data_IF_058369355348
#
_entry.id   IF_058369355348
#
_cell.length_a   1.000
_cell.length_b   1.000
_cell.length_c   1.000
_cell.angle_alpha   90.00
_cell.angle_beta   90.00
_cell.angle_gamma   90.00
#
_symmetry.space_group_name_H-M   'P 1'
#
loop_
_entity.id
_entity.type
_entity.pdbx_description
1 polymer ?
#
# COMPACT_ATOMS: atom_id res chain seq x y z
N UNK A 1 36.98 -25.89 -6.15
CA UNK A 1 36.29 -26.51 -5.49
C UNK A 1 35.61 -25.29 -4.65
N UNK A 2 34.92 -24.50 -4.40
CA UNK A 2 34.69 -23.32 -3.29
C UNK A 2 32.81 -23.82 -3.19
N UNK A 3 32.97 -24.90 -2.04
CA UNK A 3 31.65 -25.12 -1.30
C UNK A 3 30.89 -23.28 -0.66
N UNK A 4 30.22 -23.29 -1.01
CA UNK A 4 29.00 -22.48 -0.38
C UNK A 4 28.34 -22.82 0.47
N UNK A 5 28.46 -22.91 2.21
CA UNK A 5 27.98 -22.93 2.87
C UNK A 5 26.29 -22.92 2.54
N UNK A 6 24.91 -24.20 3.15
CA UNK A 6 23.80 -23.87 2.71
C UNK A 6 23.18 -24.02 4.04
N UNK A 7 23.56 -22.66 4.73
CA UNK A 7 22.78 -22.20 5.87
C UNK A 7 22.09 -21.19 6.68
N UNK A 8 21.28 -20.63 5.72
CA UNK A 8 20.43 -19.69 6.07
C UNK A 8 18.83 -20.70 5.29
N UNK A 9 17.64 -20.01 6.41
CA UNK A 9 16.50 -20.75 5.81
C UNK A 9 15.93 -20.14 4.77
N UNK A 10 16.59 -21.06 3.86
CA UNK A 10 16.11 -20.56 1.92
C UNK A 10 14.73 -20.95 2.11
N UNK A 11 13.69 -19.67 2.21
CA UNK A 11 12.77 -19.78 1.12
C UNK A 11 12.80 -20.38 0.22
N UNK A 12 12.03 -21.27 0.18
CA UNK A 12 12.11 -22.26 -1.54
C UNK A 12 11.21 -21.86 -2.44
N UNK A 13 11.96 -20.93 -3.28
CA UNK A 13 10.91 -20.53 -4.01
C UNK A 13 10.42 -21.96 -5.70
N UNK A 14 9.00 -21.84 -5.86
CA UNK A 14 8.77 -22.88 -7.04
C UNK A 14 9.20 -21.96 -8.38
N UNK A 15 9.76 -22.61 -9.37
CA UNK A 15 10.08 -21.58 -10.40
C UNK A 15 10.69 -20.41 -10.43
N UNK A 16 12.21 -20.26 -9.07
CA UNK A 16 12.78 -19.20 -9.09
C UNK A 16 13.66 -19.39 -9.73
N UNK A 17 14.58 -18.66 -10.59
CA UNK A 17 15.30 -18.85 -11.90
C UNK A 17 16.99 -19.14 -10.84
N UNK A 18 17.57 -20.22 -11.25
CA UNK A 18 18.63 -20.19 -10.16
C UNK A 18 19.77 -19.33 -10.93
N UNK A 19 20.38 -18.24 -10.43
CA UNK A 19 21.08 -17.75 -10.76
C UNK A 19 22.53 -18.46 -11.70
N UNK A 20 22.71 -18.60 -12.81
CA UNK A 20 23.79 -18.54 -13.72
C UNK A 20 25.12 -17.77 -14.07
N UNK A 21 25.75 -17.86 -13.18
CA UNK A 21 27.14 -17.58 -13.25
C UNK A 21 27.43 -16.85 -14.91
N UNK A 22 27.40 -15.66 -15.54
CA UNK A 22 27.58 -15.39 -16.65
C UNK A 22 28.97 -16.38 -16.72
N UNK A 23 29.48 -16.66 -18.34
CA UNK A 23 30.32 -17.62 -18.77
C UNK A 23 31.64 -17.28 -18.29
N UNK A 24 32.34 -17.89 -17.75
CA UNK A 24 33.96 -17.25 -17.03
C UNK A 24 34.59 -16.62 -17.96
N UNK A 25 34.73 -15.11 -18.05
CA UNK A 25 36.07 -13.93 -19.01
C UNK A 25 34.77 -13.02 -19.73
N UNK A 26 33.09 -12.93 -19.17
CA UNK A 26 32.84 -11.45 -19.68
C UNK A 26 32.45 -10.44 -18.48
N UNK A 27 33.37 -9.01 -19.05
CA UNK A 27 34.06 -8.09 -17.95
C UNK A 27 32.44 -7.62 -17.54
N UNK A 28 31.84 -7.34 -16.59
CA UNK A 28 30.90 -6.19 -16.58
C UNK A 28 31.20 -5.20 -17.12
N UNK A 29 31.12 -5.08 -18.51
CA UNK A 29 30.87 -3.30 -18.72
C UNK A 29 29.83 -2.41 -18.29
N UNK A 30 29.88 -1.42 -17.64
CA UNK A 30 28.72 -0.63 -17.65
C UNK A 30 28.44 0.34 -18.83
N UNK A 31 27.13 0.29 -18.57
CA UNK A 31 26.93 0.42 -20.14
C UNK A 31 26.28 1.75 -20.14
N UNK A 32 26.46 2.48 -21.26
CA UNK A 32 26.89 3.90 -21.49
C UNK A 32 25.40 3.90 -21.90
N UNK A 33 24.21 4.86 -21.22
CA UNK A 33 23.82 5.43 -21.52
C UNK A 33 23.81 5.73 -22.94
N UNK A 34 23.12 5.85 -24.05
CA UNK A 34 23.00 6.19 -25.10
C UNK A 34 22.15 7.35 -25.00
N UNK A 35 22.38 8.49 -25.36
CA UNK A 35 21.20 9.68 -24.92
C UNK A 35 20.75 9.82 -25.98
N UNK A 36 19.20 9.64 -26.11
CA UNK A 36 18.10 10.03 -26.64
C UNK A 36 18.01 11.68 -25.93
N UNK A 37 18.08 13.09 -27.01
CA UNK A 37 17.71 14.38 -26.48
C UNK A 37 16.74 13.99 -25.91
N UNK A 38 16.08 14.83 -24.93
CA UNK A 38 14.92 15.04 -24.21
C UNK A 38 14.36 16.20 -25.21
N UNK A 39 13.24 15.68 -25.71
CA UNK A 39 12.34 16.16 -26.53
C UNK A 39 10.81 16.78 -25.90
N UNK A 40 10.65 18.27 -25.73
CA UNK A 40 9.36 18.99 -25.13
C UNK A 40 8.55 19.90 -25.91
N UNK A 41 7.55 20.34 -26.04
CA UNK A 41 7.06 20.69 -26.67
C UNK A 41 6.67 20.61 -27.90
N UNK A 42 6.56 21.66 -28.75
CA UNK A 42 6.55 21.70 -30.68
C UNK A 42 7.24 20.31 -31.50
N UNK A 43 8.87 20.46 -30.22
CA UNK A 43 9.63 19.95 -31.23
C UNK A 43 8.91 18.26 -30.71
N UNK A 44 8.41 17.81 -29.97
CA UNK A 44 8.14 16.64 -29.63
C UNK A 44 6.96 16.35 -30.52
N UNK A 45 6.11 17.22 -30.78
CA UNK A 45 4.87 17.19 -31.93
C UNK A 45 5.51 17.00 -33.24
N UNK A 46 6.16 17.59 -33.88
CA UNK A 46 6.68 17.53 -35.13
C UNK A 46 7.71 16.06 -34.92
N UNK A 47 8.33 15.81 -34.37
CA UNK A 47 9.15 14.27 -33.84
C UNK A 47 8.17 13.02 -34.09
N UNK A 48 7.47 13.15 -33.42
CA UNK A 48 6.02 12.34 -33.37
C UNK A 48 5.48 12.44 -35.25
N UNK A 49 5.31 13.22 -35.74
CA UNK A 49 4.77 13.10 -36.94
C UNK A 49 5.62 12.95 -37.92
N UNK A 50 6.74 13.08 -38.26
CA UNK A 50 8.32 12.68 -38.55
C UNK A 50 8.62 11.08 -38.60
N UNK A 51 8.27 10.63 -37.10
CA UNK A 51 8.57 9.15 -36.84
C UNK A 51 7.25 8.30 -37.78
N UNK A 52 6.17 8.86 -37.57
CA UNK A 52 4.73 8.41 -38.60
C UNK A 52 4.98 8.40 -39.29
N UNK A 53 5.62 9.18 -40.38
CA UNK A 53 5.51 9.54 -41.90
C UNK A 53 6.61 9.02 -42.16
N UNK A 54 7.94 8.49 -42.03
CA UNK A 54 9.31 8.26 -42.18
C UNK A 54 9.95 7.34 -41.42
N UNK A 55 9.51 5.89 -41.58
CA UNK A 55 10.42 4.41 -41.31
C UNK A 55 11.75 4.42 -41.34
N UNK A 56 12.23 5.51 -41.98
CA UNK A 56 14.09 5.07 -41.51
C UNK A 56 14.60 6.06 -40.84
N UNK A 57 13.38 7.00 -40.00
CA UNK A 57 13.68 7.79 -38.73
C UNK A 57 13.09 6.60 -37.84
N UNK A 58 12.36 5.88 -37.34
CA UNK A 58 12.30 4.96 -36.86
C UNK A 58 13.20 3.49 -36.45
N UNK A 59 13.98 3.48 -37.83
CA UNK A 59 14.95 2.42 -38.30
C UNK A 59 16.56 3.20 -37.10
N UNK A 60 16.01 4.32 -37.50
CA UNK A 60 17.96 5.06 -36.78
C UNK A 60 17.58 5.20 -34.91
N UNK A 61 16.12 5.79 -34.81
CA UNK A 61 15.97 5.62 -33.46
C UNK A 61 16.06 4.31 -32.70
N UNK A 62 15.45 3.84 -33.47
CA UNK A 62 15.49 1.71 -32.81
C UNK A 62 17.17 1.57 -32.20
N UNK A 63 17.94 1.73 -33.31
CA UNK A 63 19.25 1.47 -33.24
C UNK A 63 20.17 2.18 -32.58
N UNK A 64 19.90 3.66 -32.36
CA UNK A 64 20.18 4.27 -31.30
C UNK A 64 20.12 4.43 -30.03
N UNK A 65 18.81 4.02 -29.86
CA UNK A 65 17.99 3.36 -28.33
C UNK A 65 18.72 2.36 -27.14
N UNK A 66 19.54 1.37 -28.62
CA UNK A 66 20.09 -0.03 -28.28
C UNK A 66 19.14 -0.77 -28.41
N UNK A 67 17.73 -0.97 -28.57
CA UNK A 67 17.22 -1.78 -29.01
C UNK A 67 17.35 -3.30 -30.06
N UNK A 68 18.49 -2.71 -30.84
CA UNK A 68 19.16 -3.49 -31.62
C UNK A 68 19.93 -4.44 -30.73
N UNK A 69 20.39 -4.17 -30.01
CA UNK A 69 21.38 -5.53 -28.77
C UNK A 69 20.99 -6.08 -28.51
N UNK A 70 19.97 -6.52 -28.77
CA UNK A 70 19.18 -8.37 -28.07
C UNK A 70 19.72 -9.04 -29.51
N UNK A 71 19.91 -8.50 -30.98
CA UNK A 71 20.05 -9.23 -31.78
C UNK A 71 21.55 -9.22 -31.95
N UNK A 72 22.87 -8.59 -31.44
CA UNK A 72 23.83 -8.99 -31.29
C UNK A 72 24.17 -9.95 -29.70
N UNK A 73 23.31 -10.06 -28.99
CA UNK A 73 23.26 -11.07 -27.67
C UNK A 73 22.89 -12.32 -28.07
N UNK A 74 21.72 -12.69 -29.02
CA UNK A 74 21.47 -13.92 -29.82
C UNK A 74 21.83 -14.73 -29.61
N UNK A 75 23.39 -15.28 -30.01
CA UNK A 75 23.61 -16.71 -29.44
C UNK A 75 24.00 -17.01 -28.23
N UNK A 76 24.18 -15.59 -27.37
CA UNK A 76 24.18 -16.24 -25.74
C UNK A 76 22.95 -16.31 -25.05
N UNK A 77 21.34 -15.85 -25.68
CA UNK A 77 20.33 -16.47 -25.35
C UNK A 77 19.35 -17.39 -25.87
N UNK A 78 19.84 -17.47 -26.80
CA UNK A 78 19.00 -18.90 -27.93
C UNK A 78 18.97 -20.01 -26.93
N UNK A 79 19.91 -20.35 -26.38
CA UNK A 79 20.10 -21.39 -25.80
C UNK A 79 19.00 -21.80 -24.19
N UNK A 80 18.51 -20.52 -23.73
CA UNK A 80 17.68 -20.02 -22.68
C UNK A 80 16.12 -20.20 -23.06
N UNK A 81 15.59 -20.84 -22.18
CA UNK A 81 13.98 -21.11 -22.69
C UNK A 81 13.38 -19.70 -22.18
N UNK A 82 12.40 -18.93 -23.14
CA UNK A 82 11.98 -17.63 -23.34
C UNK A 82 10.68 -17.79 -21.85
N UNK A 83 11.24 -17.12 -21.23
CA UNK A 83 9.96 -17.21 -19.70
C UNK A 83 9.22 -15.61 -19.75
N UNK A 84 7.67 -16.19 -20.61
CA UNK A 84 6.39 -15.07 -20.43
C UNK A 84 6.14 -14.43 -19.02
N UNK A 85 5.72 -15.73 -18.22
CA UNK A 85 4.97 -15.70 -16.72
C UNK A 85 5.88 -15.02 -15.83
N UNK A 86 6.12 -14.20 -14.93
CA UNK A 86 7.19 -13.71 -13.77
C UNK A 86 6.37 -14.64 -12.54
N UNK A 87 5.53 -15.44 -12.75
CA UNK A 87 5.27 -16.40 -11.41
C UNK A 87 5.70 -17.27 -10.55
N UNK A 88 6.45 -16.53 -9.46
CA UNK A 88 7.81 -17.39 -8.79
C UNK A 88 6.46 -17.22 -7.19
N UNK A 89 6.65 -18.65 -6.94
CA UNK A 89 5.51 -19.46 -5.82
C UNK A 89 6.51 -19.82 -4.53
N UNK A 90 6.79 -18.77 -3.80
CA UNK A 90 7.01 -19.26 -2.48
C UNK A 90 6.42 -20.56 -1.09
N UNK A 91 7.51 -20.77 -1.43
CA UNK A 91 6.39 -22.45 -0.41
C UNK A 91 6.38 -22.00 0.74
N UNK A 92 7.48 -21.44 1.28
CA UNK A 92 7.28 -21.39 2.81
C UNK A 92 5.88 -19.82 3.09
N UNK A 93 5.07 -19.93 2.60
CA UNK A 93 4.20 -19.39 2.29
C UNK A 93 2.36 -20.28 2.53
N UNK A 94 2.99 -21.13 1.94
CA UNK A 94 1.73 -22.33 1.30
C UNK A 94 1.66 -22.85 2.69
N UNK A 95 2.58 -22.98 3.61
CA UNK A 95 2.46 -23.57 4.98
C UNK A 95 1.52 -22.58 5.87
N UNK A 96 2.12 -21.09 6.00
CA UNK A 96 1.49 -20.64 6.57
C UNK A 96 0.27 -19.61 6.38
N UNK A 97 -0.32 -19.70 5.42
CA UNK A 97 -1.44 -19.35 4.64
C UNK A 97 -2.33 -19.62 4.96
N UNK A 98 -2.46 -21.20 5.93
CA UNK A 98 -3.81 -21.33 6.43
C UNK A 98 -3.97 -20.88 7.85
N UNK A 99 -3.12 -20.08 8.52
CA UNK A 99 -2.96 -19.47 9.62
C UNK A 99 -3.00 -18.29 9.98
N UNK A 100 -2.90 -17.50 8.86
CA UNK A 100 -2.45 -16.11 9.14
C UNK A 100 -3.55 -15.25 8.93
N UNK A 101 -4.61 -15.43 8.76
CA UNK A 101 -5.92 -14.40 9.17
C UNK A 101 -6.61 -14.00 10.36
N UNK A 102 -6.04 -14.42 11.23
CA UNK A 102 -6.49 -14.41 12.65
C UNK A 102 -5.50 -13.41 13.02
N UNK A 103 -3.88 -13.74 13.23
CA UNK A 103 -2.65 -13.13 13.81
C UNK A 103 -2.25 -11.99 13.25
N UNK A 104 -3.13 -11.73 11.41
CA UNK A 104 -2.88 -10.10 11.23
C UNK A 104 -3.62 -9.19 11.94
N UNK A 105 -4.72 -9.48 12.01
CA UNK A 105 -5.95 -8.43 12.82
C UNK A 105 -5.14 -7.97 14.56
N UNK A 106 -4.17 -9.34 15.07
CA UNK A 106 -3.77 -9.39 16.47
C UNK A 106 -2.32 -8.19 16.25
N UNK A 107 -1.48 -8.36 15.32
CA UNK A 107 -0.13 -7.89 15.11
C UNK A 107 -0.31 -6.44 15.19
N UNK A 108 -1.59 -5.69 13.75
CA UNK A 108 -1.71 -4.58 13.43
C UNK A 108 -2.21 -3.62 14.76
N UNK A 109 -2.94 -4.43 15.88
CA UNK A 109 -3.45 -3.72 16.70
C UNK A 109 -2.04 -3.60 17.99
N UNK A 110 -1.32 -4.15 18.20
CA UNK A 110 0.08 -4.41 18.76
C UNK A 110 0.60 -2.81 18.43
N UNK A 111 1.06 -2.70 16.76
CA UNK A 111 1.74 -1.63 16.39
C UNK A 111 0.96 -0.54 16.01
N UNK A 112 -0.65 -0.32 16.55
CA UNK A 112 -1.22 0.84 16.49
C UNK A 112 -1.29 1.57 17.80
N UNK A 113 -0.82 0.19 19.13
CA UNK A 113 -0.75 0.92 20.64
C UNK A 113 0.28 1.57 21.08
N UNK A 114 1.43 1.78 19.87
CA UNK A 114 2.63 2.51 20.49
C UNK A 114 2.60 4.09 19.62
N UNK A 115 1.30 4.31 18.73
CA UNK A 115 1.66 5.49 18.30
C UNK A 115 1.24 6.81 18.90
N UNK A 116 1.95 7.27 19.62
CA UNK A 116 1.76 8.51 20.18
C UNK A 116 1.97 9.78 19.08
N UNK A 117 0.72 10.83 19.47
CA UNK A 117 0.50 11.82 18.16
C UNK A 117 2.10 12.44 18.25
N UNK A 118 1.85 13.01 16.64
CA UNK A 118 3.32 13.69 16.29
C UNK A 118 3.92 14.53 17.09
N UNK A 119 4.56 14.39 17.82
CA UNK A 119 5.13 15.59 18.98
C UNK A 119 6.33 16.49 17.93
N UNK A 120 6.87 15.80 17.26
CA UNK A 120 8.11 16.61 15.98
C UNK A 120 7.16 17.20 14.52
N UNK A 121 7.73 18.38 14.09
CA UNK A 121 7.27 19.13 12.93
C UNK A 121 7.41 18.42 12.00
N UNK A 122 7.41 17.06 11.72
CA UNK A 122 8.02 16.55 10.68
C UNK A 122 7.36 15.05 10.45
N UNK A 123 6.94 14.69 11.84
CA UNK A 123 6.09 13.33 12.08
C UNK A 123 4.54 13.75 11.72
N UNK A 124 4.31 12.62 10.38
CA UNK A 124 2.90 12.53 9.52
C UNK A 124 2.40 11.61 10.42
N UNK A 125 0.91 12.20 10.69
CA UNK A 125 -0.24 11.35 11.13
C UNK A 125 -0.24 9.78 10.28
N UNK A 126 -0.05 8.77 10.93
CA UNK A 126 -0.19 7.12 10.09
C UNK A 126 -2.04 6.99 10.21
N UNK A 127 -2.45 5.46 9.48
CA UNK A 127 -3.76 5.30 9.20
C UNK A 127 -4.13 4.98 10.85
N UNK A 128 -3.29 4.64 11.61
CA UNK A 128 -3.74 3.98 13.12
C UNK A 128 -4.08 5.11 14.12
N UNK A 129 -3.04 6.59 13.52
CA UNK A 129 -3.82 7.59 14.54
C UNK A 129 -5.09 8.06 14.40
N UNK A 130 -4.87 8.22 12.79
CA UNK A 130 -6.71 8.84 12.85
C UNK A 130 -7.65 7.70 12.96
N UNK A 131 -7.38 6.25 13.36
CA UNK A 131 -8.70 5.21 13.82
C UNK A 131 -8.66 5.58 15.12
N UNK A 132 -7.46 5.91 16.09
CA UNK A 132 -7.14 6.09 17.40
C UNK A 132 -8.32 7.42 17.62
N UNK A 133 -7.84 8.42 16.78
CA UNK A 133 -8.63 10.03 17.16
C UNK A 133 -9.94 9.54 16.44
N UNK A 134 -10.45 9.02 15.83
CA UNK A 134 -11.86 8.76 15.03
C UNK A 134 -12.93 7.67 16.72
N UNK A 135 -11.78 7.16 17.17
CA UNK A 135 -12.62 6.17 18.37
C UNK A 135 -12.34 7.04 19.57
N UNK A 136 -11.66 7.83 19.76
CA UNK A 136 -11.62 9.13 20.49
C UNK A 136 -12.72 9.86 20.83
N UNK A 137 -13.25 9.86 19.66
CA UNK A 137 -14.28 10.79 18.95
C UNK A 137 -14.04 11.97 18.56
N UNK A 138 -12.82 12.79 18.91
CA UNK A 138 -12.05 13.78 18.57
C UNK A 138 -12.18 14.18 17.28
N UNK A 139 -12.14 13.75 16.37
CA UNK A 139 -12.53 14.33 15.34
C UNK A 139 -12.70 13.11 14.20
N UNK A 140 -13.85 13.81 13.18
CA UNK A 140 -14.81 12.58 12.52
C UNK A 140 -14.10 12.61 11.32
N UNK A 141 -14.33 11.34 10.34
CA UNK A 141 -13.87 11.28 8.98
C UNK A 141 -14.58 11.98 7.72
N UNK A 142 -15.79 12.36 8.47
CA UNK A 142 -15.98 13.76 7.59
C UNK A 142 -15.41 15.26 7.89
N UNK A 143 -15.13 15.58 9.29
CA UNK A 143 -14.53 16.53 9.04
C UNK A 143 -13.17 16.42 8.59
N UNK A 144 -12.50 15.04 8.14
CA UNK A 144 -10.69 14.96 7.42
C UNK A 144 -11.18 15.06 6.21
N UNK A 145 -12.20 14.70 5.30
CA UNK A 145 -12.50 15.00 4.15
C UNK A 145 -12.88 16.38 3.71
N UNK A 146 -13.99 16.77 4.82
CA UNK A 146 -13.63 18.19 4.43
C UNK A 146 -12.61 18.98 4.63
N UNK A 147 -11.40 18.96 5.03
CA UNK A 147 -10.03 19.17 5.34
C UNK A 147 -9.52 19.03 4.69
N UNK A 148 -9.57 18.10 3.71
CA UNK A 148 -8.60 17.69 2.46
C UNK A 148 -9.17 18.47 1.34
N UNK A 149 -10.60 18.30 1.16
CA UNK A 149 -10.94 18.70 -0.11
C UNK A 149 -10.95 20.16 -0.62
N UNK A 150 -10.53 20.92 -0.01
CA UNK A 150 -9.69 22.46 -0.70
C UNK A 150 -8.38 22.04 -0.97
N UNK A 151 -7.52 21.50 -0.41
CA UNK A 151 -6.05 21.14 -1.18
C UNK A 151 -6.02 20.58 -2.44
N UNK A 152 -6.93 19.61 -2.43
CA UNK A 152 -6.76 18.81 -3.95
C UNK A 152 -7.86 18.92 -4.92
N UNK A 153 -8.78 19.77 -4.68
CA UNK A 153 -9.64 20.59 -6.05
C UNK A 153 -9.01 21.36 -6.86
N UNK A 154 -9.41 21.11 -7.79
CA UNK A 154 -9.01 21.73 -9.59
C UNK A 154 -10.34 22.85 -9.55
N UNK A 155 -11.18 22.62 -9.02
CA UNK A 155 -12.28 23.37 -9.40
C UNK A 155 -12.72 24.98 -8.81
N UNK A 156 -12.22 24.87 -7.57
CA UNK A 156 -11.88 26.00 -6.74
C UNK A 156 -11.03 27.22 -7.82
N UNK A 157 -11.06 28.51 -7.23
CA UNK A 157 -10.47 29.74 -7.84
C UNK A 157 -9.98 30.29 -6.58
N UNK A 158 -8.81 30.16 -5.79
CA UNK A 158 -7.61 29.56 -6.49
C UNK A 158 -7.67 28.01 -6.88
N UNK A 159 -7.26 27.27 -7.38
CA UNK A 159 -6.87 25.62 -7.10
C UNK A 159 -5.92 25.50 -5.79
N UNK A 160 -6.58 24.42 -5.49
CA UNK A 160 -5.85 23.79 -4.35
C UNK A 160 -4.39 23.35 -4.48
N UNK A 161 -3.36 23.80 -3.36
CA UNK A 161 -1.97 23.57 -3.36
C UNK A 161 -1.57 22.16 -3.97
N UNK A 162 -2.33 21.19 -3.79
CA UNK A 162 -1.80 19.50 -4.49
C UNK A 162 -2.37 19.18 -5.10
N UNK A 163 -3.63 20.13 -6.01
CA UNK A 163 -4.59 19.88 -7.45
C UNK A 163 -3.14 18.86 -8.10
N UNK A 164 -2.00 19.49 -8.56
CA UNK A 164 -0.99 18.87 -9.91
C UNK A 164 -0.99 16.89 -9.34
N UNK A 165 -1.30 16.99 -8.28
CA UNK A 165 -1.58 15.52 -8.23
C UNK A 165 -2.66 14.67 -8.62
N UNK A 166 -3.55 15.10 -7.99
CA UNK A 166 -5.04 14.60 -8.85
C UNK A 166 -5.16 14.99 -9.93
N UNK A 167 -5.62 13.89 -10.85
CA UNK A 167 -6.70 13.61 -11.99
C UNK A 167 -7.70 14.32 -12.44
N UNK A 168 -9.04 13.39 -11.35
CA UNK A 168 -9.81 13.68 -10.79
C UNK A 168 -10.55 13.54 -9.46
N UNK A 169 -11.51 14.19 -9.16
CA UNK A 169 -11.56 14.03 -7.68
C UNK A 169 -13.30 13.94 -7.52
N UNK A 170 -13.95 12.95 -7.35
CA UNK A 170 -15.19 12.92 -7.06
C UNK A 170 -15.39 13.39 -6.16
N UNK A 171 -16.40 14.48 -5.53
CA UNK A 171 -16.08 15.23 -4.35
C UNK A 171 -17.71 14.72 -3.76
N UNK A 172 -18.34 14.59 -4.00
CA UNK A 172 -19.97 13.84 -3.51
C UNK A 172 -20.04 12.18 -3.35
N UNK A 173 -19.30 11.83 -4.03
CA UNK A 173 -18.65 10.42 -3.85
C UNK A 173 -17.60 10.38 -2.09
N UNK A 174 -16.63 10.99 -2.39
CA UNK A 174 -16.19 11.12 -1.06
C UNK A 174 -17.38 11.67 -0.02
N UNK A 175 -17.28 12.55 0.05
CA UNK A 175 -18.56 12.76 1.18
C UNK A 175 -19.35 12.33 1.49
N UNK A 176 -20.18 11.49 0.43
CA UNK A 176 -21.05 10.16 1.28
C UNK A 176 -20.83 9.55 1.80
N UNK A 177 -19.02 8.89 1.36
CA UNK A 177 -18.56 7.50 1.96
C UNK A 177 -17.85 8.42 3.43
N UNK A 178 -17.62 9.48 3.67
CA UNK A 178 -17.09 9.85 5.04
C UNK A 178 -18.66 10.14 5.98
N UNK A 179 -19.49 10.22 4.95
CA UNK A 179 -21.00 10.23 6.37
C UNK A 179 -21.15 9.38 6.53
N UNK A 180 -21.25 8.16 5.71
CA UNK A 180 -21.61 6.42 5.95
C UNK A 180 -20.60 5.90 7.34
N UNK A 181 -19.27 6.42 7.12
CA UNK A 181 -18.26 6.09 7.91
C UNK A 181 -18.15 6.47 9.41
N UNK A 182 -18.56 8.04 9.27
CA UNK A 182 -19.16 9.05 10.52
C UNK A 182 -20.39 8.13 11.57
N UNK A 183 -21.32 7.71 10.87
CA UNK A 183 -22.20 6.82 10.79
C UNK A 183 -21.68 5.13 11.75
N UNK A 184 -20.87 4.47 11.15
CA UNK A 184 -20.36 3.23 11.58
C UNK A 184 -19.16 3.58 12.75
N UNK A 185 -18.59 4.58 13.13
CA UNK A 185 -17.58 5.22 14.19
C UNK A 185 -18.59 5.49 15.19
N UNK A 186 -19.54 6.16 14.96
CA UNK A 186 -21.01 6.85 16.24
C UNK A 186 -21.46 5.74 16.89
N UNK A 187 -21.73 4.60 16.03
CA UNK A 187 -22.72 3.19 16.68
C UNK A 187 -21.31 2.74 17.26
N UNK A 188 -20.40 2.41 16.59
CA UNK A 188 -19.08 1.85 17.48
C UNK A 188 -18.81 2.09 18.82
N UNK A 189 -18.51 3.88 19.19
CA UNK A 189 -18.30 4.57 20.36
C UNK A 189 -19.45 4.22 21.28
N UNK A 190 -20.37 4.36 20.48
CA UNK A 190 -21.67 3.97 21.48
C UNK A 190 -21.88 2.73 22.21
N UNK A 191 -21.66 1.55 21.37
CA UNK A 191 -21.60 0.15 22.01
C UNK A 191 -20.55 -0.02 23.06
N UNK A 192 -19.18 0.71 22.72
CA UNK A 192 -18.07 0.55 23.45
C UNK A 192 -18.30 0.91 24.85
N UNK A 193 -19.19 2.36 24.92
CA UNK A 193 -19.12 2.65 26.00
C UNK A 193 -20.36 2.08 26.99
N UNK A 194 -20.84 1.72 26.04
CA UNK A 194 -22.04 0.67 27.19
C UNK A 194 -21.54 -0.01 27.30
N UNK A 195 -20.57 -1.12 26.88
CA UNK A 195 -19.83 -1.96 27.31
C UNK A 195 -18.90 -1.56 28.84
N UNK A 196 -18.31 -0.45 28.33
CA UNK A 196 -17.24 -0.16 29.52
C UNK A 196 -17.82 0.33 30.88
N UNK A 197 -19.26 0.85 30.77
CA UNK A 197 -20.08 1.31 32.23
C UNK A 197 -19.70 0.11 33.46
N UNK A 198 -19.94 0.12 34.34
CA UNK A 198 -19.68 -0.98 35.31
C UNK A 198 -21.00 -0.93 35.56
N UNK A 199 -21.67 -2.31 35.18
CA UNK A 199 -23.14 -3.45 35.56
C UNK A 199 -23.05 -2.91 36.67
N UNK A 200 -24.27 -2.16 37.09
CA UNK A 200 -24.78 -1.73 38.41
C UNK A 200 -24.91 -3.48 38.57
N UNK A 201 -24.19 -3.65 39.75
CA UNK A 201 -23.54 -4.85 40.77
C UNK A 201 -25.47 -4.58 41.28
N UNK A 202 -26.31 -5.71 40.76
CA UNK A 202 -27.54 -6.52 41.46
C UNK A 202 -28.01 -6.10 42.79
N UNK A 203 -28.35 -4.95 43.74
CA UNK A 203 -28.33 -5.10 45.09
C UNK A 203 -29.71 -5.69 45.51
N UNK A 204 -29.37 -7.29 45.53
CA UNK A 204 -30.51 -8.28 45.98
C UNK A 204 -30.32 -8.11 47.69
N UNK A 205 -31.56 -6.77 47.81
CA UNK A 205 -31.95 -6.84 49.58
C UNK A 205 -33.64 -7.46 49.57
N UNK A 206 -33.44 -8.73 49.84
CA UNK A 206 -34.46 -9.07 50.29
C UNK A 206 -34.60 -8.99 51.35
N UNK A 207 -34.35 -8.21 52.22
CA UNK A 207 -34.84 -8.37 53.71
C UNK A 207 -36.00 -9.21 54.14
N UNK A 208 -35.72 -10.81 54.10
CA UNK A 208 -36.83 -11.72 55.10
C UNK A 208 -37.24 -11.22 56.46
N UNK A 209 -38.31 -10.20 57.05
CA UNK A 209 -38.70 -9.98 58.25
C UNK A 209 -39.00 -11.33 58.70
N UNK A 210 -38.35 -12.43 59.69
CA UNK A 210 -38.61 -13.27 60.40
C UNK A 210 -39.74 -12.49 61.70
N UNK A 211 -40.97 -12.68 61.90
CA UNK A 211 -41.82 -12.23 63.34
C UNK A 211 -42.04 -13.61 64.04
N UNK A 212 -41.56 -13.40 65.69
CA UNK A 212 -42.03 -14.85 66.37
C UNK A 212 -43.39 -14.55 66.27
N UNK A 213 -43.45 -16.01 67.03
CA UNK A 213 -44.60 -16.62 67.71
C UNK A 213 -44.70 -15.34 69.02
N UNK A 214 -46.30 -15.74 69.63
CA UNK A 214 -46.96 -16.12 70.53
C UNK A 214 -48.44 -15.31 70.65
N UNK A 215 -49.28 -15.94 71.32
CA UNK A 215 -50.65 -16.08 71.35
C UNK A 215 -50.96 -15.58 72.43
N UNK A 216 -52.33 -15.01 73.11
CA UNK A 216 -53.42 -16.10 73.05
C UNK A 216 -54.60 -16.16 71.84
#
# INVERSE_FOLDING_TARGET
MVSFDDDAPRERFILYPRPIPANEGIPYVPKKKKPLPALRGWFLVASVFLLETFAFIRRIVWAGAGFSSLRRIQKLIEDNEPRHDPTVIPLARLDKAHESESDTIEQIDEIHKVSSPPSAPHQRYSVGDYRALYLAGEITPLDVVHSILPFIRRDTLPPGEHSVAWFDVNVDLAVKAAEESTLRYKSIVLLGRWMASPRPSRMSSISRATRPLWAP
#
